data_IF_721527078764
#
_entry.id   IF_721527078764
#
_cell.length_a   1.000
_cell.length_b   1.000
_cell.length_c   1.000
_cell.angle_alpha   90.00
_cell.angle_beta   90.00
_cell.angle_gamma   90.00
#
_symmetry.space_group_name_H-M   'P 1'
#
loop_
_entity.id
_entity.type
_entity.pdbx_description
1 polymer ?
#
# COMPACT_ATOMS: atom_id res chain seq x y z
N UNK A 1 -13.21 -6.59 -50.73
CA UNK A 1 -13.69 -5.78 -49.77
C UNK A 1 -12.98 -7.15 -48.64
N UNK A 2 -12.11 -6.80 -48.16
CA UNK A 2 -11.22 -7.48 -47.07
C UNK A 2 -12.53 -8.23 -45.83
N UNK A 3 -12.75 -8.86 -45.46
CA UNK A 3 -13.98 -9.15 -44.38
C UNK A 3 -13.12 -8.75 -43.21
N UNK A 4 -14.27 -7.85 -42.35
CA UNK A 4 -13.92 -7.08 -41.14
C UNK A 4 -13.35 -8.82 -40.13
N UNK A 5 -12.77 -8.55 -39.21
CA UNK A 5 -12.70 -9.65 -38.66
C UNK A 5 -13.87 -9.29 -37.13
N UNK A 6 -13.91 -10.04 -36.66
CA UNK A 6 -15.28 -10.22 -35.29
C UNK A 6 -14.42 -10.46 -34.03
N UNK A 7 -15.22 -9.71 -33.25
CA UNK A 7 -14.90 -8.98 -31.77
C UNK A 7 -16.52 -9.65 -31.43
N UNK A 8 -16.06 -10.56 -30.06
CA UNK A 8 -17.35 -10.54 -29.92
C UNK A 8 -17.18 -10.29 -27.89
N UNK A 9 -17.99 -9.74 -27.23
CA UNK A 9 -17.53 -9.28 -26.26
C UNK A 9 -19.06 -10.33 -25.11
N UNK A 10 -18.43 -10.54 -24.31
CA UNK A 10 -19.46 -11.70 -23.36
C UNK A 10 -20.53 -10.58 -22.17
N UNK A 11 -21.82 -11.31 -22.49
CA UNK A 11 -22.70 -11.07 -21.62
C UNK A 11 -23.17 -11.85 -20.49
N UNK A 12 -22.80 -13.01 -20.63
CA UNK A 12 -23.40 -14.52 -20.34
C UNK A 12 -23.14 -14.27 -18.79
N UNK A 13 -22.15 -13.46 -18.41
CA UNK A 13 -21.85 -13.95 -16.80
C UNK A 13 -22.19 -12.31 -15.90
N UNK A 14 -23.41 -11.79 -16.50
CA UNK A 14 -23.85 -10.56 -15.73
C UNK A 14 -22.39 -9.57 -15.98
N UNK A 15 -21.81 -9.54 -17.17
CA UNK A 15 -20.55 -8.42 -17.08
C UNK A 15 -20.63 -6.91 -16.76
N UNK A 16 -19.98 -6.22 -15.69
CA UNK A 16 -20.19 -4.94 -15.15
C UNK A 16 -19.71 -4.05 -16.61
N UNK A 17 -19.30 -4.71 -17.45
CA UNK A 17 -18.40 -3.42 -18.50
C UNK A 17 -19.53 -3.74 -19.22
N UNK A 18 -20.52 -3.17 -20.23
CA UNK A 18 -21.43 -3.36 -21.13
C UNK A 18 -21.32 -2.34 -22.66
N UNK A 19 -21.46 -2.60 -23.62
CA UNK A 19 -21.43 -1.72 -24.42
C UNK A 19 -22.58 -0.33 -24.83
N UNK A 20 -23.49 -0.93 -24.30
CA UNK A 20 -24.39 0.32 -23.79
C UNK A 20 -24.19 1.01 -23.11
N UNK A 21 -23.81 0.77 -21.84
CA UNK A 21 -23.23 1.46 -20.70
C UNK A 21 -21.79 2.19 -20.26
N UNK A 22 -21.62 3.21 -20.92
CA UNK A 22 -20.03 3.89 -20.80
C UNK A 22 -18.73 3.68 -21.63
N UNK A 23 -19.41 2.63 -22.52
CA UNK A 23 -18.38 2.16 -23.51
C UNK A 23 -18.66 2.49 -24.92
N UNK A 24 -19.83 3.64 -25.07
CA UNK A 24 -20.28 3.90 -26.38
C UNK A 24 -19.25 4.37 -27.50
N UNK A 25 -18.04 5.21 -26.56
CA UNK A 25 -16.91 5.62 -27.70
C UNK A 25 -15.99 5.08 -28.03
N UNK A 26 -16.19 3.71 -26.88
CA UNK A 26 -15.31 2.63 -27.29
C UNK A 26 -15.73 1.34 -28.50
N UNK A 27 -16.99 1.20 -28.80
CA UNK A 27 -17.87 0.82 -29.68
C UNK A 27 -18.22 1.12 -30.55
N UNK A 28 -17.80 2.64 -30.79
CA UNK A 28 -18.27 3.71 -31.31
C UNK A 28 -16.42 3.23 -32.44
N UNK A 29 -15.34 3.43 -31.99
CA UNK A 29 -13.85 3.24 -32.22
C UNK A 29 -13.84 2.28 -33.00
N UNK A 30 -14.52 0.91 -32.18
CA UNK A 30 -13.85 -0.26 -33.04
C UNK A 30 -15.18 -0.66 -33.67
N UNK A 31 -16.34 -0.38 -33.96
CA UNK A 31 -17.10 -0.68 -35.40
C UNK A 31 -16.61 0.29 -36.46
N UNK A 32 -15.34 1.15 -36.54
CA UNK A 32 -14.71 1.73 -37.73
C UNK A 32 -13.85 0.26 -38.14
N UNK A 33 -13.22 -0.01 -37.62
CA UNK A 33 -12.04 -1.49 -38.13
C UNK A 33 -12.65 -2.75 -38.00
N UNK A 34 -13.99 -3.50 -36.99
CA UNK A 34 -14.51 -4.83 -36.84
C UNK A 34 -15.61 -5.17 -36.71
N UNK A 35 -16.13 -5.96 -36.48
CA UNK A 35 -17.35 -6.34 -36.47
C UNK A 35 -17.41 -6.44 -35.19
N UNK A 36 -18.58 -6.02 -34.33
CA UNK A 36 -18.97 -6.23 -32.96
C UNK A 36 -20.25 -7.21 -32.90
N UNK A 37 -19.70 -8.61 -32.08
CA UNK A 37 -21.14 -8.97 -31.94
C UNK A 37 -20.94 -8.81 -30.57
N UNK A 38 -22.03 -9.16 -29.30
CA UNK A 38 -22.69 -9.88 -27.64
C UNK A 38 -22.82 -11.18 -28.27
N UNK A 39 -22.70 -11.99 -26.78
CA UNK A 39 -22.61 -13.36 -26.61
C UNK A 39 -23.43 -13.06 -25.05
N UNK A 40 -25.01 -14.02 -25.29
CA UNK A 40 -25.61 -13.65 -24.14
C UNK A 40 -26.03 -14.91 -23.77
N UNK A 41 -25.22 -15.95 -24.44
CA UNK A 41 -26.06 -17.52 -23.76
C UNK A 41 -24.63 -17.81 -23.47
N UNK A 42 -24.68 -19.10 -22.42
CA UNK A 42 -23.25 -20.06 -22.32
C UNK A 42 -22.74 -20.01 -23.39
N UNK A 43 -21.33 -20.61 -23.01
CA UNK A 43 -20.26 -20.10 -24.02
C UNK A 43 -19.82 -21.85 -24.63
N UNK A 44 -19.84 -21.31 -26.07
CA UNK A 44 -19.94 -22.91 -26.72
C UNK A 44 -19.00 -22.56 -27.87
N UNK A 45 -18.28 -23.37 -28.66
CA UNK A 45 -16.66 -23.67 -29.15
C UNK A 45 -17.34 -22.92 -30.82
N UNK A 46 -18.49 -22.92 -31.27
CA UNK A 46 -19.63 -22.95 -32.42
C UNK A 46 -19.40 -21.48 -32.34
N UNK A 47 -19.25 -20.46 -31.17
CA UNK A 47 -19.56 -18.75 -31.65
C UNK A 47 -18.04 -18.16 -31.59
N UNK A 48 -17.05 -19.12 -30.60
CA UNK A 48 -15.61 -18.38 -30.85
C UNK A 48 -14.73 -18.74 -32.16
N UNK A 49 -15.50 -19.90 -32.73
CA UNK A 49 -14.54 -19.74 -34.17
C UNK A 49 -14.87 -19.06 -35.17
N UNK A 50 -15.72 -18.19 -35.00
CA UNK A 50 -15.68 -16.89 -35.54
C UNK A 50 -15.25 -15.60 -35.18
N UNK A 51 -15.29 -15.85 -34.14
CA UNK A 51 -14.25 -14.23 -33.81
C UNK A 51 -12.89 -14.63 -33.49
N UNK A 52 -12.32 -13.26 -33.60
CA UNK A 52 -10.79 -13.17 -34.05
C UNK A 52 -10.41 -12.94 -32.09
N UNK A 53 -11.18 -12.41 -31.82
CA UNK A 53 -10.92 -11.06 -30.36
C UNK A 53 -11.96 -11.75 -29.13
N UNK A 54 -12.02 -12.71 -28.41
CA UNK A 54 -12.96 -12.36 -27.15
C UNK A 54 -12.89 -12.06 -26.24
N UNK A 55 -13.61 -10.80 -25.71
CA UNK A 55 -13.92 -9.80 -24.81
C UNK A 55 -14.61 -10.35 -23.55
N UNK A 56 -13.85 -10.49 -22.83
CA UNK A 56 -14.59 -10.69 -20.93
C UNK A 56 -14.31 -9.40 -19.91
N UNK A 57 -15.17 -8.64 -20.20
CA UNK A 57 -15.61 -7.18 -19.78
C UNK A 57 -16.27 -7.33 -18.17
N UNK A 58 -15.24 -7.12 -17.47
CA UNK A 58 -15.83 -7.69 -15.61
C UNK A 58 -16.77 -8.90 -15.55
N UNK A 59 -16.56 -9.91 -15.83
CA UNK A 59 -17.98 -10.99 -15.66
C UNK A 59 -17.75 -11.07 -13.71
N UNK A 60 -18.99 -10.84 -13.35
CA UNK A 60 -19.62 -11.29 -12.47
C UNK A 60 -20.00 -12.57 -11.44
N UNK A 61 -20.08 -13.28 -12.70
CA UNK A 61 -20.39 -14.90 -12.57
C UNK A 61 -19.72 -16.36 -12.50
N UNK A 62 -19.68 -16.76 -11.62
CA UNK A 62 -18.60 -17.99 -12.14
C UNK A 62 -18.44 -18.72 -13.28
N UNK A 63 -17.71 -18.87 -14.07
CA UNK A 63 -17.12 -19.95 -15.49
C UNK A 63 -17.19 -21.68 -14.70
N UNK A 64 -17.89 -22.18 -15.27
CA UNK A 64 -18.17 -23.72 -15.36
C UNK A 64 -16.63 -23.97 -16.02
N UNK A 65 -16.33 -25.60 -15.85
CA UNK A 65 -14.97 -25.98 -15.99
C UNK A 65 -15.33 -26.25 -17.82
N UNK A 66 -16.23 -26.99 -18.51
CA UNK A 66 -16.75 -26.91 -20.13
C UNK A 66 -16.38 -25.38 -20.98
N UNK A 67 -16.70 -24.41 -19.79
CA UNK A 67 -16.44 -22.72 -20.61
C UNK A 67 -14.73 -22.39 -20.56
N UNK A 68 -14.48 -23.13 -19.26
CA UNK A 68 -13.10 -22.83 -19.63
C UNK A 68 -12.12 -23.72 -20.71
N UNK A 69 -12.87 -24.66 -20.63
CA UNK A 69 -12.38 -25.77 -21.98
C UNK A 69 -12.19 -25.37 -22.98
N UNK A 70 -13.70 -24.56 -23.33
CA UNK A 70 -13.76 -23.89 -24.64
C UNK A 70 -13.16 -22.57 -25.07
N UNK A 71 -12.97 -21.82 -23.75
CA UNK A 71 -12.00 -20.81 -23.61
C UNK A 71 -10.50 -21.39 -24.18
N UNK A 72 -9.90 -22.53 -23.81
CA UNK A 72 -8.42 -22.80 -23.58
C UNK A 72 -8.41 -23.28 -25.17
N UNK A 73 -9.31 -24.05 -25.76
CA UNK A 73 -9.59 -24.44 -26.89
C UNK A 73 -9.40 -22.87 -27.72
N UNK A 74 -10.22 -22.19 -27.84
CA UNK A 74 -9.86 -20.89 -28.23
C UNK A 74 -8.38 -19.85 -28.92
N UNK A 75 -8.32 -19.94 -27.52
CA UNK A 75 -6.48 -19.58 -27.26
C UNK A 75 -5.35 -20.76 -28.50
N UNK A 76 -5.58 -21.90 -27.95
CA UNK A 76 -5.03 -22.85 -28.65
C UNK A 76 -4.95 -23.02 -30.29
N UNK A 77 -6.03 -22.71 -30.86
CA UNK A 77 -6.31 -22.59 -32.07
C UNK A 77 -5.84 -20.90 -32.87
N UNK A 78 -5.35 -20.05 -32.20
CA UNK A 78 -4.73 -18.89 -32.37
C UNK A 78 -6.04 -17.59 -31.97
N UNK A 79 -7.28 -17.66 -31.61
CA UNK A 79 -7.98 -16.96 -30.70
C UNK A 79 -7.02 -16.11 -30.00
N UNK A 80 -7.64 -14.44 -29.48
CA UNK A 80 -6.96 -13.77 -28.79
C UNK A 80 -8.20 -13.51 -27.67
N UNK A 81 -7.63 -13.38 -26.53
CA UNK A 81 -8.93 -12.89 -25.29
C UNK A 81 -8.27 -11.55 -24.51
N UNK A 82 -9.29 -11.04 -24.21
CA UNK A 82 -9.51 -10.13 -23.73
C UNK A 82 -10.03 -9.67 -22.28
N UNK A 83 -9.54 -10.07 -20.96
CA UNK A 83 -10.21 -9.81 -19.90
C UNK A 83 -9.90 -8.66 -19.76
N UNK A 84 -10.95 -7.73 -18.43
CA UNK A 84 -10.69 -6.42 -18.49
C UNK A 84 -11.53 -6.98 -16.94
N UNK A 85 -10.96 -6.65 -15.64
CA UNK A 85 -11.18 -6.71 -14.27
C UNK A 85 -11.37 -5.23 -14.22
N UNK A 86 -12.47 -5.58 -12.63
CA UNK A 86 -12.57 -4.11 -12.09
C UNK A 86 -12.99 -4.01 -10.40
N UNK A 87 -12.35 -5.32 -9.51
CA UNK A 87 -12.60 -6.36 -8.42
C UNK A 87 -11.34 -6.85 -8.08
N UNK A 88 -10.82 -6.12 -7.09
CA UNK A 88 -9.81 -6.86 -6.23
C UNK A 88 -9.14 -5.94 -5.29
N UNK A 89 -8.20 -5.74 -5.09
CA UNK A 89 -7.41 -4.74 -4.20
C UNK A 89 -8.06 -3.69 -5.09
N UNK A 90 -7.22 -2.08 -4.67
CA UNK A 90 -7.35 -0.78 -5.26
C UNK A 90 -6.12 -0.09 -5.41
N UNK A 91 -5.76 -0.19 -6.38
CA UNK A 91 -4.97 1.17 -7.02
C UNK A 91 -5.49 2.40 -6.42
N UNK A 92 -4.41 3.08 -5.39
CA UNK A 92 -5.19 4.51 -4.69
C UNK A 92 -3.67 5.24 -5.27
N UNK A 93 -3.64 6.64 -5.63
CA UNK A 93 -3.02 7.63 -5.65
C UNK A 93 -2.30 8.34 -4.25
N UNK A 94 -1.40 8.28 -3.96
CA UNK A 94 -0.77 9.05 -2.72
C UNK A 94 -0.93 10.51 -2.16
N UNK A 95 -1.09 11.38 -3.31
CA UNK A 95 -1.01 12.46 -3.40
C UNK A 95 -2.30 12.97 -3.34
N UNK A 96 -2.84 14.27 -3.34
CA UNK A 96 -4.63 14.46 -3.36
C UNK A 96 -4.35 15.31 -5.11
N UNK A 97 -5.15 15.25 -5.55
CA UNK A 97 -5.70 15.92 -6.63
C UNK A 97 -7.05 16.50 -6.71
N UNK A 98 -7.14 17.53 -7.19
CA UNK A 98 -8.70 18.61 -7.19
C UNK A 98 -9.00 17.78 -7.99
N UNK A 99 -10.61 17.62 -7.84
CA UNK A 99 -11.95 16.82 -8.50
C UNK A 99 -11.23 15.61 -9.31
N UNK A 100 -10.82 14.42 -8.29
CA UNK A 100 -10.52 13.02 -8.56
C UNK A 100 -10.84 12.41 -7.66
N UNK A 101 -11.30 11.30 -7.77
CA UNK A 101 -11.06 9.98 -6.52
C UNK A 101 -10.03 9.56 -6.46
N UNK A 102 -9.53 9.52 -5.18
CA UNK A 102 -8.24 8.61 -4.81
C UNK A 102 -8.30 7.26 -5.53
N UNK A 103 -9.07 6.60 -5.79
CA UNK A 103 -8.93 5.37 -6.70
C UNK A 103 -9.01 5.89 -8.30
N UNK A 104 -8.89 6.95 -8.82
CA UNK A 104 -8.58 7.73 -9.66
C UNK A 104 -7.24 7.90 -10.26
N UNK A 105 -6.50 6.67 -10.79
CA UNK A 105 -5.02 7.09 -10.52
C UNK A 105 -4.76 7.76 -11.92
N UNK A 106 -3.63 8.23 -12.03
CA UNK A 106 -2.93 9.03 -12.79
C UNK A 106 -1.07 8.46 -12.58
N UNK A 107 -1.02 7.64 -13.74
CA UNK A 107 0.34 6.49 -13.69
C UNK A 107 1.29 7.36 -14.55
N UNK A 108 2.39 8.19 -14.12
CA UNK A 108 3.74 7.94 -14.84
C UNK A 108 5.05 7.34 -14.47
N UNK A 109 5.60 6.90 -15.51
CA UNK A 109 6.29 6.08 -15.78
C UNK A 109 6.32 4.29 -15.45
N UNK A 110 4.61 4.24 -15.78
CA UNK A 110 4.23 2.59 -15.86
C UNK A 110 4.44 1.81 -16.34
N UNK A 111 4.66 2.37 -17.70
CA UNK A 111 4.82 1.17 -19.04
C UNK A 111 6.55 0.81 -19.08
N UNK A 112 6.15 -0.51 -19.03
CA UNK A 112 7.38 -1.44 -18.73
C UNK A 112 8.22 -2.13 -20.35
N UNK A 113 7.02 -2.43 -20.65
CA UNK A 113 7.33 -2.91 -22.05
C UNK A 113 8.11 -1.91 -22.93
N UNK A 114 9.20 -1.81 -23.66
CA UNK A 114 10.26 -0.83 -24.01
C UNK A 114 9.30 -0.51 -25.65
N UNK A 115 8.62 -1.74 -26.47
CA UNK A 115 8.17 -1.87 -27.73
C UNK A 115 6.95 -1.01 -27.52
N UNK A 116 6.76 -1.21 -26.67
CA UNK A 116 5.04 -0.29 -26.23
C UNK A 116 4.94 1.23 -25.97
N UNK A 117 6.55 1.59 -24.91
CA UNK A 117 6.81 2.99 -24.63
C UNK A 117 7.22 3.53 -25.56
N UNK A 118 8.15 2.66 -27.08
CA UNK A 118 8.37 3.63 -28.49
C UNK A 118 7.18 3.51 -28.90
N UNK A 119 6.80 3.00 -29.18
CA UNK A 119 5.06 3.00 -29.86
C UNK A 119 4.72 4.28 -29.42
N UNK A 120 4.21 4.78 -28.26
CA UNK A 120 3.02 5.27 -27.48
C UNK A 120 4.08 7.09 -27.71
N UNK A 121 5.61 6.90 -27.77
CA UNK A 121 6.00 8.08 -27.59
C UNK A 121 5.99 8.78 -29.35
N UNK A 122 5.58 8.12 -30.42
CA UNK A 122 5.56 8.27 -31.66
C UNK A 122 4.21 8.60 -32.03
N UNK A 123 3.45 8.64 -30.81
CA UNK A 123 1.55 8.85 -31.18
C UNK A 123 1.58 10.46 -30.12
N UNK A 124 0.47 11.17 -30.81
CA UNK A 124 0.36 12.98 -30.29
C UNK A 124 -0.27 12.63 -28.55
N UNK A 125 0.34 12.25 -27.83
CA UNK A 125 -0.03 11.90 -26.47
C UNK A 125 0.81 12.78 -25.73
N UNK A 126 -0.23 13.45 -24.54
CA UNK A 126 0.95 14.94 -23.83
C UNK A 126 1.69 14.03 -23.00
N UNK A 127 3.21 14.82 -23.16
CA UNK A 127 4.32 14.23 -22.47
C UNK A 127 4.61 15.38 -21.73
N UNK A 128 5.08 14.94 -20.02
CA UNK A 128 5.42 15.71 -19.48
C UNK A 128 6.84 15.85 -19.22
N UNK A 129 7.38 16.74 -19.60
CA UNK A 129 9.41 16.40 -19.39
C UNK A 129 9.63 17.47 -18.03
N UNK A 130 9.91 16.13 -17.14
CA UNK A 130 10.32 16.94 -15.97
C UNK A 130 12.15 17.06 -16.31
N UNK A 131 12.75 18.12 -15.93
CA UNK A 131 14.12 18.45 -16.28
C UNK A 131 15.24 17.03 -15.44
N UNK A 132 14.75 16.45 -14.48
CA UNK A 132 15.60 15.56 -13.66
C UNK A 132 14.67 14.44 -13.94
N UNK A 133 13.86 14.41 -14.84
CA UNK A 133 13.51 12.34 -14.64
C UNK A 133 13.72 11.43 -15.95
N UNK A 134 14.49 10.56 -15.34
CA UNK A 134 14.66 9.39 -16.55
C UNK A 134 13.21 9.50 -18.15
N UNK A 135 13.29 9.20 -19.10
CA UNK A 135 12.87 9.68 -20.11
C UNK A 135 11.30 8.65 -20.32
N UNK A 136 11.44 7.40 -19.31
CA UNK A 136 10.54 6.37 -18.88
C UNK A 136 9.58 6.90 -18.44
N UNK A 137 9.30 8.13 -17.71
CA UNK A 137 8.38 8.91 -16.98
C UNK A 137 7.94 9.66 -17.99
N UNK A 138 8.19 10.57 -18.75
CA UNK A 138 7.52 11.12 -19.94
C UNK A 138 5.80 10.78 -20.34
N UNK A 139 5.60 9.32 -20.08
CA UNK A 139 4.12 8.91 -20.68
C UNK A 139 3.29 9.22 -19.02
N UNK A 140 2.17 9.08 -19.33
CA UNK A 140 1.19 9.60 -18.26
C UNK A 140 0.06 8.77 -18.79
N UNK A 141 -0.75 7.96 -18.14
CA UNK A 141 -1.96 7.58 -18.06
C UNK A 141 -2.94 7.17 -17.16
N UNK A 142 -4.58 7.26 -17.40
CA UNK A 142 -5.40 7.18 -16.26
C UNK A 142 -5.68 6.10 -16.18
N UNK A 143 -5.48 5.63 -14.80
CA UNK A 143 -6.01 4.05 -14.41
C UNK A 143 -6.98 4.24 -12.99
N UNK A 144 -8.12 4.14 -13.29
CA UNK A 144 -9.61 4.56 -12.87
C UNK A 144 -10.11 2.93 -12.40
N UNK A 145 -10.37 3.02 -10.84
CA UNK A 145 -10.93 1.86 -10.04
C UNK A 145 -10.40 0.48 -10.36
N UNK A 146 -8.83 0.30 -10.35
CA UNK A 146 -8.75 -0.75 -11.22
C UNK A 146 -7.68 -1.66 -9.89
N UNK A 147 -7.40 -3.22 -9.96
CA UNK A 147 -7.12 -3.65 -9.12
C UNK A 147 -5.44 -4.05 -9.92
N UNK A 148 -4.66 -4.34 -9.47
CA UNK A 148 -3.12 -5.20 -9.40
C UNK A 148 -3.19 -6.38 -9.92
N UNK A 149 -2.32 -6.93 -10.36
CA UNK A 149 -2.38 -8.21 -11.30
C UNK A 149 -1.16 -8.92 -10.31
N UNK A 150 -1.05 -10.21 -10.36
CA UNK A 150 -0.18 -11.38 -10.18
C UNK A 150 -0.01 -11.68 -11.70
N UNK A 151 1.36 -11.60 -12.12
CA UNK A 151 1.74 -11.86 -13.25
C UNK A 151 3.06 -12.99 -13.10
N UNK A 152 3.31 -14.27 -13.68
CA UNK A 152 4.22 -15.50 -13.09
C UNK A 152 4.77 -15.34 -15.04
N UNK A 153 5.94 -16.30 -15.10
CA UNK A 153 6.15 -17.18 -16.35
C UNK A 153 5.03 -17.84 -16.57
N UNK A 154 4.45 -18.05 -17.63
CA UNK A 154 4.77 -17.55 -19.07
C UNK A 154 4.52 -16.18 -19.44
N UNK A 155 4.04 -15.71 -18.45
CA UNK A 155 3.22 -14.25 -19.40
C UNK A 155 3.98 -13.12 -18.96
N UNK A 156 4.05 -12.21 -19.63
CA UNK A 156 4.76 -10.95 -19.54
C UNK A 156 3.95 -9.65 -18.98
N UNK A 157 4.49 -8.49 -17.98
CA UNK A 157 4.22 -7.64 -17.59
C UNK A 157 4.06 -6.60 -18.91
N UNK A 158 3.38 -6.35 -19.51
CA UNK A 158 3.26 -4.81 -20.52
C UNK A 158 3.26 -3.20 -19.29
N UNK A 159 2.57 -3.19 -18.20
CA UNK A 159 2.14 -1.68 -17.20
C UNK A 159 2.34 -2.13 -16.06
N UNK A 160 2.70 -1.60 -15.28
CA UNK A 160 2.67 -1.65 -13.65
C UNK A 160 2.36 0.15 -12.99
N UNK A 161 1.89 -0.20 -11.54
CA UNK A 161 1.61 1.42 -10.84
C UNK A 161 2.75 1.93 -10.78
N UNK A 162 3.76 1.87 -11.70
CA UNK A 162 4.70 3.09 -11.56
C UNK A 162 5.03 3.07 -10.20
N UNK A 163 6.03 3.97 -9.96
CA UNK A 163 6.50 4.68 -8.34
C UNK A 163 5.74 5.79 -7.59
N UNK A 164 5.10 6.00 -8.74
CA UNK A 164 4.10 7.16 -8.42
C UNK A 164 2.57 7.10 -7.73
N UNK A 165 2.40 5.59 -7.28
CA UNK A 165 0.95 5.14 -7.52
C UNK A 165 1.11 3.66 -6.68
N UNK A 166 0.12 4.26 -5.22
CA UNK A 166 0.23 2.74 -4.11
C UNK A 166 -0.60 1.66 -4.91
N UNK A 167 -0.42 0.52 -4.49
CA UNK A 167 0.38 0.20 -4.49
C UNK A 167 2.29 0.22 -5.62
N UNK A 168 2.99 0.81 -5.33
CA UNK A 168 3.85 0.61 -6.17
C UNK A 168 4.74 -0.16 -6.81
N UNK A 169 5.19 0.05 -7.93
CA UNK A 169 5.67 -1.50 -9.20
C UNK A 169 4.80 -2.39 -9.01
N UNK A 170 3.24 -2.50 -8.95
CA UNK A 170 3.06 -3.85 -9.20
C UNK A 170 2.28 -3.42 -10.56
N UNK A 171 2.05 -5.21 -11.08
CA UNK A 171 1.56 -5.36 -12.56
C UNK A 171 0.42 -4.77 -12.61
N UNK A 172 -0.27 -3.94 -13.43
CA UNK A 172 -1.40 -3.51 -14.04
C UNK A 172 -1.80 -4.81 -15.49
N UNK A 173 -1.55 -4.76 -16.03
CA UNK A 173 -1.70 -5.73 -17.34
C UNK A 173 -0.65 -6.46 -17.79
N UNK A 174 -1.28 -7.93 -17.58
CA UNK A 174 -0.46 -9.13 -18.25
C UNK A 174 -0.90 -9.61 -19.76
N UNK A 175 0.25 -9.85 -20.48
CA UNK A 175 -0.03 -10.45 -21.56
C UNK A 175 1.09 -12.10 -21.79
N UNK A 176 0.05 -12.91 -22.28
CA UNK A 176 0.79 -14.00 -22.96
C UNK A 176 0.62 -14.13 -24.16
N UNK A 177 1.14 -15.07 -25.09
CA UNK A 177 1.48 -15.56 -26.03
C UNK A 177 2.06 -16.77 -26.89
N UNK A 178 0.87 -17.75 -27.11
CA UNK A 178 1.50 -18.31 -27.64
C UNK A 178 1.87 -18.65 -28.96
N UNK A 179 3.12 -19.99 -29.16
CA UNK A 179 3.76 -19.75 -31.01
C UNK A 179 2.52 -20.01 -31.57
N UNK A 180 1.95 -21.01 -31.61
CA UNK A 180 0.36 -20.94 -32.42
C UNK A 180 -0.25 -19.79 -32.52
N UNK A 181 -0.06 -18.94 -32.12
CA UNK A 181 -1.00 -17.54 -32.66
C UNK A 181 -1.78 -16.49 -31.33
N UNK A 182 -2.30 -17.83 -30.23
CA UNK A 182 -3.20 -17.62 -29.18
C UNK A 182 -2.59 -16.47 -28.48
N UNK A 183 -3.67 -15.39 -27.62
CA UNK A 183 -3.25 -14.55 -27.31
C UNK A 183 -4.10 -14.37 -26.28
N UNK A 184 -3.70 -13.71 -24.61
CA UNK A 184 -4.40 -13.16 -23.52
C UNK A 184 -3.85 -12.00 -23.62
N UNK A 185 -4.67 -11.17 -23.00
CA UNK A 185 -4.48 -9.70 -21.98
C UNK A 185 -5.14 -9.73 -21.41
N UNK A 186 -4.76 -9.42 -20.17
CA UNK A 186 -5.52 -9.16 -19.10
C UNK A 186 -5.01 -7.81 -18.06
N UNK A 187 -6.45 -7.13 -18.06
CA UNK A 187 -5.93 -5.42 -17.39
C UNK A 187 -6.97 -5.33 -16.38
N UNK A 188 -6.17 -4.93 -15.01
CA UNK A 188 -7.03 -4.95 -13.82
C UNK A 188 -7.75 -3.94 -13.94
N UNK A 189 -7.97 -3.05 -14.95
CA UNK A 189 -9.27 -2.16 -14.79
C UNK A 189 -10.00 -1.78 -16.47
N UNK A 190 -11.02 -2.25 -16.05
CA UNK A 190 -12.18 -2.12 -17.26
C UNK A 190 -12.65 -0.60 -17.47
N UNK A 191 -12.42 0.05 -16.37
CA UNK A 191 -12.73 1.85 -16.30
C UNK A 191 -11.65 2.22 -17.00
N UNK A 192 -11.08 2.06 -17.36
CA UNK A 192 -9.74 2.74 -17.85
C UNK A 192 -10.16 3.32 -19.42
N UNK A 193 -11.25 2.16 -20.06
CA UNK A 193 -11.77 2.38 -21.38
C UNK A 193 -13.06 3.03 -21.40
N UNK A 194 -13.91 3.39 -20.29
CA UNK A 194 -14.99 4.27 -19.63
C UNK A 194 -14.65 5.54 -20.94
N UNK A 195 -15.82 6.49 -21.22
CA UNK A 195 -15.93 6.93 -22.34
C UNK A 195 -15.39 8.16 -21.20
N UNK A 196 -15.38 8.69 -20.37
CA UNK A 196 -14.85 10.14 -19.39
C UNK A 196 -13.94 9.64 -19.77
N UNK A 197 -12.87 8.71 -19.67
CA UNK A 197 -11.11 8.52 -19.63
C UNK A 197 -10.76 9.01 -21.49
N UNK A 198 -11.48 7.70 -21.95
CA UNK A 198 -11.43 7.78 -23.36
C UNK A 198 -11.90 9.11 -24.19
N UNK A 199 -12.19 9.77 -23.85
CA UNK A 199 -12.19 11.31 -24.39
C UNK A 199 -11.45 12.16 -23.63
N UNK A 200 -11.12 11.79 -23.02
CA UNK A 200 -10.27 13.15 -21.68
C UNK A 200 -8.21 12.97 -22.25
N UNK A 201 -8.35 11.87 -22.19
CA UNK A 201 -6.80 10.94 -22.17
C UNK A 201 -6.55 10.60 -23.63
N UNK A 202 -5.77 10.97 -24.40
CA UNK A 202 -5.31 10.47 -25.26
C UNK A 202 -4.21 9.16 -25.62
N UNK A 203 -3.66 9.43 -24.33
CA UNK A 203 -2.85 8.31 -24.33
C UNK A 203 -3.50 6.63 -23.61
N UNK A 204 -4.47 6.72 -23.19
CA UNK A 204 -5.96 6.11 -23.43
C UNK A 204 -6.28 5.49 -23.97
N UNK A 205 -6.81 6.40 -25.35
CA UNK A 205 -6.98 6.17 -26.65
C UNK A 205 -6.00 5.41 -27.37
N UNK A 206 -4.73 5.83 -26.91
CA UNK A 206 -3.43 4.99 -27.72
C UNK A 206 -3.05 4.05 -27.47
N UNK A 207 -3.42 3.47 -26.00
CA UNK A 207 -3.06 2.26 -25.64
C UNK A 207 -4.63 1.02 -26.11
N UNK A 208 -5.32 1.64 -25.94
CA UNK A 208 -6.49 1.19 -26.76
C UNK A 208 -5.91 0.54 -27.98
N UNK A 209 -5.80 1.62 -29.07
CA UNK A 209 -5.72 1.04 -30.23
C UNK A 209 -4.69 0.27 -30.56
N UNK A 210 -3.40 0.16 -29.11
CA UNK A 210 -2.07 -0.54 -29.28
C UNK A 210 -2.52 -1.79 -29.02
N UNK A 211 -3.51 -2.14 -28.07
CA UNK A 211 -3.73 -3.18 -27.38
C UNK A 211 -5.20 -4.35 -28.62
N UNK A 212 -5.72 -3.23 -29.18
CA UNK A 212 -6.22 -3.85 -30.06
C UNK A 212 -5.51 -4.23 -31.17
N UNK A 213 -4.31 -3.67 -31.58
CA UNK A 213 -3.30 -3.85 -32.65
C UNK A 213 -2.90 -4.97 -32.36
N UNK A 214 -2.25 -5.52 -31.12
CA UNK A 214 -1.59 -6.29 -30.38
C UNK A 214 -2.86 -8.45 -30.51
N UNK A 215 -3.61 -7.79 -30.19
CA UNK A 215 -4.93 -8.57 -30.25
C UNK A 215 -5.03 -9.20 -31.65
N UNK A 216 -5.09 -8.27 -32.26
CA UNK A 216 -5.87 -8.16 -33.90
C UNK A 216 -4.91 -8.41 -34.99
N UNK A 217 -3.35 -8.30 -34.95
CA UNK A 217 -2.93 -8.77 -36.02
C UNK A 217 -1.47 -9.64 -35.42
N UNK A 218 -0.64 -10.14 -36.04
CA UNK A 218 0.82 -10.97 -35.57
C UNK A 218 2.38 -9.72 -36.04
N UNK A 219 1.91 -8.65 -35.72
CA UNK A 219 2.79 -7.30 -36.25
C UNK A 219 3.53 -6.81 -35.43
N UNK A 220 3.10 -7.30 -33.81
CA UNK A 220 3.84 -6.84 -32.87
C UNK A 220 4.12 -8.58 -32.20
N UNK A 221 5.42 -8.42 -32.20
CA UNK A 221 6.28 -9.71 -31.67
C UNK A 221 7.39 -9.01 -30.77
N UNK A 222 7.39 -9.35 -29.41
CA UNK A 222 7.80 -8.93 -28.19
C UNK A 222 9.05 -9.74 -27.92
N UNK A 223 10.68 -9.08 -27.79
CA UNK A 223 11.97 -9.96 -27.40
C UNK A 223 11.73 -9.73 -26.31
N UNK A 224 12.73 -10.60 -25.97
CA UNK A 224 13.02 -10.77 -24.18
C UNK A 224 13.82 -9.92 -23.85
N UNK A 225 14.04 -8.92 -24.27
CA UNK A 225 15.26 -7.85 -23.95
C UNK A 225 14.04 -6.36 -23.97
N UNK A 226 12.79 -7.02 -24.86
CA UNK A 226 11.89 -5.89 -24.16
C UNK A 226 11.06 -5.76 -22.39
N UNK A 227 11.61 -6.91 -21.68
CA UNK A 227 10.82 -7.02 -20.89
C UNK A 227 12.08 -6.98 -19.31
N UNK A 228 13.31 -6.83 -19.65
CA UNK A 228 14.74 -6.89 -19.38
C UNK A 228 14.71 -5.87 -17.96
N UNK A 229 13.93 -5.07 -17.56
CA UNK A 229 14.19 -3.66 -16.85
C UNK A 229 12.55 -3.57 -15.80
N UNK A 230 12.30 -4.90 -15.72
CA UNK A 230 11.19 -4.94 -14.73
C UNK A 230 11.36 -5.51 -12.94
N UNK A 231 11.22 -3.84 -12.41
CA UNK A 231 11.19 -4.00 -11.30
C UNK A 231 9.94 -4.26 -10.42
N UNK A 232 9.54 -5.60 -10.41
CA UNK A 232 8.28 -5.43 -9.76
C UNK A 232 8.44 -5.70 -8.34
N UNK A 233 7.54 -5.41 -7.62
CA UNK A 233 6.91 -5.67 -6.45
C UNK A 233 6.12 -7.12 -5.80
N UNK A 234 6.43 -7.25 -5.09
CA UNK A 234 5.44 -8.89 -4.84
C UNK A 234 3.89 -7.76 -4.02
N UNK A 235 2.67 -8.79 -3.93
CA UNK A 235 1.51 -8.12 -3.33
C UNK A 235 1.83 -8.47 -1.99
N UNK A 236 2.20 -7.39 -1.55
CA UNK A 236 2.06 -7.14 0.22
C UNK A 236 0.59 -6.92 0.67
N UNK A 237 0.27 -7.75 1.08
CA UNK A 237 -1.11 -8.03 2.45
C UNK A 237 -0.75 -7.33 3.55
N UNK A 238 -1.38 -6.59 3.72
CA UNK A 238 -1.16 -5.74 5.30
C UNK A 238 -2.15 -6.24 6.23
N UNK A 239 -2.22 -6.85 7.15
CA UNK A 239 -3.18 -7.54 8.11
C UNK A 239 -3.69 -6.52 8.90
N UNK A 240 -5.27 -6.46 8.94
CA UNK A 240 -6.27 -5.88 9.20
C UNK A 240 -5.44 -4.58 10.63
N UNK A 241 -5.29 -3.77 10.21
CA UNK A 241 -4.43 -3.12 11.93
C UNK A 241 -5.75 -2.69 12.50
N UNK A 242 -6.94 -2.23 12.23
CA UNK A 242 -7.97 -2.15 12.88
C UNK A 242 -8.60 -3.51 13.66
N UNK A 243 -8.69 -4.38 12.90
CA UNK A 243 -8.97 -6.03 13.83
C UNK A 243 -7.88 -6.02 14.46
N UNK A 244 -6.59 -6.26 14.92
CA UNK A 244 -5.84 -6.30 15.20
C UNK A 244 -5.53 -5.46 16.47
N UNK A 245 -6.03 -4.25 16.47
CA UNK A 245 -6.14 -3.03 17.25
C UNK A 245 -6.93 -3.09 18.28
N UNK A 246 -8.61 -3.92 18.18
CA UNK A 246 -9.55 -4.29 18.80
C UNK A 246 -8.92 -5.69 19.74
N UNK A 247 -7.85 -6.43 19.35
CA UNK A 247 -8.09 -7.43 19.80
C UNK A 247 -7.50 -7.19 21.29
N UNK A 248 -8.24 -7.86 22.60
CA UNK A 248 -7.32 -7.14 23.82
C UNK A 248 -5.22 -7.85 24.04
N UNK A 249 -5.43 -6.49 24.19
CA UNK A 249 -3.24 -6.67 24.19
C UNK A 249 -3.59 -6.43 25.40
N UNK A 250 -2.32 -7.54 25.69
CA UNK A 250 -2.15 -7.99 26.84
C UNK A 250 -0.84 -7.38 27.39
N UNK A 251 -1.17 -6.28 27.59
CA UNK A 251 -0.52 -4.80 28.31
C UNK A 251 -0.33 -5.31 29.96
N UNK A 252 -0.14 -6.34 30.17
CA UNK A 252 -0.34 -6.24 31.66
C UNK A 252 1.41 -5.35 31.93
N UNK A 253 1.22 -4.87 33.15
CA UNK A 253 2.29 -4.01 33.78
C UNK A 253 3.39 -4.58 34.08
N UNK A 254 3.15 -6.05 34.21
CA UNK A 254 4.03 -7.08 34.55
C UNK A 254 4.87 -7.69 33.62
N UNK A 255 4.52 -7.33 32.05
CA UNK A 255 4.91 -6.86 30.94
C UNK A 255 6.52 -6.22 30.94
N UNK A 256 6.43 -5.06 31.44
CA UNK A 256 7.42 -3.76 31.10
C UNK A 256 8.56 -4.62 32.26
N UNK A 257 9.05 -5.20 31.44
CA UNK A 257 10.65 -5.63 31.46
C UNK A 257 10.61 -7.70 31.32
N UNK A 258 9.99 -7.89 30.69
CA UNK A 258 10.17 -9.12 30.95
C UNK A 258 10.95 -8.96 28.63
N UNK A 259 12.10 -9.93 29.20
CA UNK A 259 13.28 -9.83 27.96
C UNK A 259 12.36 -10.63 27.03
N UNK A 260 11.91 -10.61 25.66
CA UNK A 260 11.55 -10.85 24.81
C UNK A 260 12.53 -11.58 24.45
N UNK A 261 12.60 -13.33 24.05
CA UNK A 261 13.37 -14.09 23.63
C UNK A 261 13.71 -14.00 22.60
N UNK A 262 15.19 -13.52 22.17
CA UNK A 262 15.94 -13.87 20.67
C UNK A 262 15.22 -14.59 19.72
N UNK A 263 14.98 -15.96 20.37
CA UNK A 263 14.00 -16.86 19.19
C UNK A 263 12.78 -17.12 19.80
N UNK A 264 11.52 -16.44 18.53
CA UNK A 264 10.58 -16.14 18.48
C UNK A 264 9.43 -18.04 19.24
N UNK A 265 10.15 -19.09 18.93
CA UNK A 265 10.15 -20.31 18.90
C UNK A 265 9.81 -21.04 20.44
N UNK A 266 10.61 -19.68 21.32
CA UNK A 266 10.63 -20.02 22.58
C UNK A 266 9.64 -19.57 23.56
N UNK A 267 8.46 -18.56 22.77
CA UNK A 267 7.09 -18.28 23.10
C UNK A 267 6.22 -18.77 22.95
N UNK A 268 6.20 -19.85 22.04
CA UNK A 268 5.33 -20.90 22.13
C UNK A 268 5.47 -22.36 22.92
N UNK A 269 4.88 -21.82 23.94
CA UNK A 269 4.57 -23.00 25.17
C UNK A 269 3.61 -24.23 24.54
N UNK A 270 4.07 -24.85 23.89
CA UNK A 270 3.03 -26.19 23.35
C UNK A 270 1.92 -27.50 24.75
N UNK A 271 3.20 -27.27 25.62
CA UNK A 271 2.47 -27.44 26.95
C UNK A 271 1.46 -26.94 27.69
N UNK A 272 1.03 -25.69 27.74
CA UNK A 272 -0.45 -25.20 27.90
C UNK A 272 -1.58 -26.21 27.12
N UNK A 273 -1.20 -26.33 26.17
CA UNK A 273 -2.39 -27.10 24.91
C UNK A 273 -2.59 -28.50 25.49
N UNK A 274 -2.02 -29.05 26.35
CA UNK A 274 -1.93 -30.77 26.52
C UNK A 274 -3.04 -31.14 27.17
N UNK A 275 -3.66 -32.08 26.56
CA UNK A 275 -4.78 -32.39 27.59
C UNK A 275 -4.44 -33.72 28.36
N UNK A 276 -4.09 -33.28 29.28
CA UNK A 276 -3.47 -34.06 30.86
C UNK A 276 -4.19 -34.66 31.71
N UNK A 277 -4.22 -36.04 31.81
CA UNK A 277 -5.26 -37.06 32.59
C UNK A 277 -4.53 -36.91 34.21
N UNK A 278 -3.57 -36.06 34.45
CA UNK A 278 -2.62 -36.56 35.47
C UNK A 278 -3.37 -36.04 37.20
N UNK A 279 -4.37 -35.19 36.98
CA UNK A 279 -4.73 -35.03 37.95
C UNK A 279 -6.54 -35.86 38.09
N UNK A 280 -6.39 -36.63 37.69
CA UNK A 280 -7.73 -37.92 37.30
C UNK A 280 -8.16 -37.99 38.51
N UNK A 281 -6.50 -38.97 39.44
CA UNK A 281 -6.62 -40.04 40.17
C UNK A 281 -7.31 -38.55 41.19
N UNK A 282 -6.89 -37.95 41.57
CA UNK A 282 -6.79 -36.63 42.57
C UNK A 282 -8.33 -36.38 42.65
N UNK A 283 -8.76 -35.62 41.64
CA UNK A 283 -9.86 -35.23 41.53
C UNK A 283 -11.00 -36.93 42.18
N UNK A 284 -10.99 -37.70 41.32
CA UNK A 284 -11.59 -38.78 42.42
C UNK A 284 -11.39 -39.14 43.09
N UNK A 285 -10.38 -38.98 43.77
CA UNK A 285 -10.24 -39.00 45.35
C UNK A 285 -10.98 -38.19 46.38
N UNK A 286 -11.17 -36.92 45.74
CA UNK A 286 -11.69 -35.90 46.63
C UNK A 286 -13.36 -36.10 46.28
N UNK A 287 -13.83 -36.74 45.13
CA UNK A 287 -15.70 -36.97 45.47
C UNK A 287 -15.40 -37.89 46.62
N UNK A 288 -14.85 -38.71 46.42
CA UNK A 288 -14.97 -39.57 47.89
C UNK A 288 -15.35 -39.06 49.06
N UNK A 289 -13.83 -37.81 49.08
CA UNK A 289 -14.23 -37.03 50.89
C UNK A 289 -15.12 -36.32 50.94
N UNK A 290 -15.76 -35.69 50.14
CA UNK A 290 -16.45 -34.79 49.50
C UNK A 290 -17.55 -34.93 49.77
N UNK A 291 -18.09 -36.40 49.91
CA UNK A 291 -19.07 -37.05 49.39
C UNK A 291 -20.41 -36.72 48.86
N UNK A 292 -19.50 -36.20 47.52
CA UNK A 292 -20.41 -36.13 45.95
C UNK A 292 -20.18 -37.62 45.37
N UNK A 293 -21.40 -37.77 44.95
CA UNK A 293 -21.57 -38.82 44.05
C UNK A 293 -21.19 -38.44 42.57
N UNK A 294 -20.23 -39.38 42.62
CA UNK A 294 -19.53 -39.25 40.63
C UNK A 294 -20.62 -39.99 39.86
N UNK A 295 -21.51 -38.62 38.96
CA UNK A 295 -22.64 -38.82 38.18
C UNK A 295 -22.23 -37.64 37.39
N UNK A 296 -22.52 -37.98 36.08
CA UNK A 296 -22.74 -37.05 34.83
C UNK A 296 -24.13 -35.86 35.36
N UNK A 297 -22.77 -34.63 35.48
CA UNK A 297 -23.80 -33.57 35.98
C UNK A 297 -24.92 -33.07 35.08
N UNK A 298 -26.40 -33.26 35.94
CA UNK A 298 -27.31 -32.77 35.64
C UNK A 298 -27.86 -31.58 35.49
N UNK A 299 -28.38 -30.53 34.41
CA UNK A 299 -28.63 -29.21 35.15
C UNK A 299 -29.77 -29.37 36.03
N UNK A 300 -29.19 -29.38 37.28
CA UNK A 300 -30.34 -28.84 38.23
C UNK A 300 -30.95 -27.40 38.56
N UNK A 301 -32.14 -27.29 38.05
CA UNK A 301 -33.25 -25.66 37.94
C UNK A 301 -32.75 -26.12 39.39
N UNK A 302 -32.17 -24.41 39.51
CA UNK A 302 -32.19 -23.97 40.90
C UNK A 302 -33.87 -23.44 41.49
N UNK A 303 -34.16 -24.55 42.51
CA UNK A 303 -35.41 -23.79 43.21
C UNK A 303 -34.56 -22.96 44.04
N UNK A 304 -35.03 -21.85 43.73
CA UNK A 304 -34.77 -20.65 44.60
C UNK A 304 -36.17 -20.35 45.15
N UNK A 305 -35.82 -20.37 46.62
CA UNK A 305 -36.29 -20.68 47.84
C UNK A 305 -37.61 -18.92 48.20
N UNK A 306 -36.61 -18.41 47.49
CA UNK A 306 -37.30 -16.63 47.69
C UNK A 306 -37.10 -16.35 46.27
N UNK A 307 -38.53 -15.74 46.06
CA UNK A 307 -37.96 -15.24 43.93
C UNK A 307 -37.62 -14.20 44.39
N UNK A 308 -36.51 -13.66 43.14
CA UNK A 308 -35.47 -12.97 42.71
C UNK A 308 -36.00 -11.18 43.52
N UNK A 309 -35.48 -10.52 44.29
CA UNK A 309 -35.91 -9.17 44.58
C UNK A 309 -36.81 -8.54 42.81
N UNK A 310 -37.14 -7.96 43.46
CA UNK A 310 -37.64 -6.99 42.05
C UNK A 310 -36.60 -6.41 41.45
N UNK A 311 -36.33 -6.49 39.75
CA UNK A 311 -35.62 -5.81 39.16
C UNK A 311 -35.36 -4.13 39.39
N UNK A 312 -34.53 -3.20 40.24
CA UNK A 312 -34.48 -2.12 40.43
C UNK A 312 -33.56 -1.29 39.08
N UNK A 313 -34.25 -0.84 38.14
CA UNK A 313 -33.41 0.48 36.80
C UNK A 313 -32.18 1.12 37.57
N UNK A 314 -30.96 0.79 37.24
CA UNK A 314 -30.00 1.40 37.47
C UNK A 314 -30.30 3.31 37.39
N UNK A 315 -30.24 4.13 38.52
CA UNK A 315 -30.42 5.39 37.84
C UNK A 315 -29.33 6.11 38.31
N UNK A 316 -27.97 5.46 38.79
CA UNK A 316 -26.71 5.52 38.34
C UNK A 316 -25.74 5.57 37.20
N UNK A 317 -25.43 6.05 36.45
CA UNK A 317 -24.06 5.16 35.89
C UNK A 317 -23.12 4.32 36.82
N UNK A 318 -22.68 3.37 36.20
CA UNK A 318 -21.34 3.00 37.47
C UNK A 318 -20.55 3.88 37.45
N UNK A 319 -19.29 4.62 37.95
CA UNK A 319 -18.73 5.42 38.76
C UNK A 319 -17.35 4.34 38.37
N UNK A 320 -16.48 4.64 37.50
CA UNK A 320 -15.21 4.37 37.50
C UNK A 320 -14.11 4.83 37.71
N UNK A 321 -13.02 4.65 38.45
CA UNK A 321 -12.04 5.21 38.93
C UNK A 321 -11.31 6.14 38.14
N UNK A 322 -11.10 7.66 37.69
CA UNK A 322 -10.41 7.99 36.68
C UNK A 322 -8.54 7.69 36.65
N UNK A 323 -8.11 7.17 35.19
CA UNK A 323 -6.72 7.02 35.72
C UNK A 323 -6.49 8.35 36.17
N UNK A 324 -4.83 7.97 36.86
CA UNK A 324 -4.49 9.10 37.07
C UNK A 324 -3.69 9.99 35.84
N UNK A 325 -3.15 11.35 35.91
CA UNK A 325 -2.85 12.81 34.67
C UNK A 325 -1.57 11.69 34.73
N UNK A 326 -1.34 11.94 32.96
CA UNK A 326 -0.13 11.89 32.63
C UNK A 326 1.01 12.86 33.03
N UNK A 327 2.45 12.06 33.91
CA UNK A 327 3.39 13.07 34.36
C UNK A 327 3.89 13.70 32.82
N UNK A 328 3.69 14.98 33.42
CA UNK A 328 3.90 16.32 32.41
C UNK A 328 5.55 16.41 32.95
N UNK A 329 6.40 16.14 31.96
CA UNK A 329 8.01 16.81 32.24
C UNK A 329 7.16 18.34 31.95
N UNK A 330 8.09 19.15 33.57
CA UNK A 330 7.84 20.41 33.53
C UNK A 330 9.11 20.89 32.70
N UNK A 331 8.60 21.50 30.82
CA UNK A 331 9.59 21.93 30.57
C UNK A 331 9.51 23.50 30.70
N UNK A 332 10.46 24.34 31.44
CA UNK A 332 10.70 25.82 31.52
C UNK A 332 10.58 26.57 30.40
N UNK A 333 9.48 27.08 29.81
CA UNK A 333 9.27 27.83 28.70
C UNK A 333 10.24 29.04 28.91
N UNK A 334 10.60 29.43 29.80
CA UNK A 334 11.29 31.09 29.86
C UNK A 334 12.45 30.45 29.33
N UNK A 335 12.94 29.73 29.81
CA UNK A 335 14.28 29.00 29.15
C UNK A 335 14.46 28.99 27.49
N UNK A 336 13.43 28.35 27.37
CA UNK A 336 13.28 27.59 26.03
C UNK A 336 12.85 29.22 25.17
N UNK A 337 12.33 30.22 25.05
CA UNK A 337 11.96 31.29 24.49
C UNK A 337 12.70 32.46 25.03
N UNK A 338 13.30 32.54 25.80
CA UNK A 338 14.62 33.59 26.49
C UNK A 338 15.64 33.80 24.88
N UNK A 339 15.24 35.11 25.00
CA UNK A 339 16.34 35.84 23.68
C UNK A 339 17.93 35.13 23.96
N UNK A 340 18.47 35.10 22.91
CA UNK A 340 19.84 34.62 23.14
C UNK A 340 21.09 35.24 23.87
N UNK A 341 20.50 36.96 23.54
CA UNK A 341 21.21 37.37 24.70
C UNK A 341 21.37 37.30 26.39
N UNK A 342 20.34 37.00 26.49
CA UNK A 342 19.87 36.70 28.29
C UNK A 342 20.46 34.85 27.90
N UNK A 343 19.95 34.55 27.33
CA UNK A 343 20.46 33.06 27.17
C UNK A 343 22.39 32.99 27.97
N UNK A 344 22.95 33.74 26.86
CA UNK A 344 24.53 33.65 26.70
C UNK A 344 24.97 34.38 28.57
N UNK A 345 23.78 35.56 28.95
CA UNK A 345 23.81 36.13 30.03
C UNK A 345 24.22 35.18 31.41
N UNK A 346 23.13 34.34 31.51
CA UNK A 346 22.83 33.58 32.43
C UNK A 346 23.72 32.67 32.44
N UNK A 347 24.29 31.55 31.47
CA UNK A 347 25.42 31.12 31.05
C UNK A 347 26.81 31.11 31.29
N UNK A 348 27.27 32.57 31.04
CA UNK A 348 28.56 33.68 31.41
C UNK A 348 28.11 33.44 32.96
N UNK A 349 27.45 34.04 33.41
CA UNK A 349 27.00 34.14 35.06
C UNK A 349 27.19 32.57 35.73
N UNK A 350 26.61 31.70 35.18
CA UNK A 350 26.61 30.29 35.74
C UNK A 350 28.45 29.70 35.95
N UNK A 351 28.70 30.09 35.02
CA UNK A 351 30.17 29.51 34.74
C UNK A 351 31.22 30.23 35.33
N UNK A 352 30.76 31.99 35.47
CA UNK A 352 31.67 33.01 36.18
C UNK A 352 31.26 32.80 37.80
N UNK A 353 30.25 31.85 38.10
CA UNK A 353 30.09 31.83 39.44
C UNK A 353 30.30 30.67 39.90
N UNK A 354 30.60 29.33 39.03
CA UNK A 354 31.48 28.12 38.96
C UNK A 354 33.00 28.33 39.38
N UNK A 355 33.50 29.42 38.71
CA UNK A 355 34.93 29.35 38.38
C UNK A 355 35.60 30.26 39.99
N UNK A 356 34.52 31.74 40.52
CA UNK A 356 34.61 32.12 41.68
C UNK A 356 34.50 30.97 43.27
N UNK A 357 33.65 29.88 43.32
CA UNK A 357 33.16 28.94 44.12
C UNK A 357 34.88 28.30 44.41
N UNK A 358 35.36 27.53 42.91
CA UNK A 358 36.71 27.07 43.25
C UNK A 358 37.52 28.19 43.78
N UNK A 359 38.66 27.84 44.50
CA UNK A 359 39.94 28.49 45.07
C UNK A 359 40.51 29.42 43.25
N UNK A 360 40.97 30.58 44.23
CA UNK A 360 41.00 32.07 42.93
C UNK A 360 42.78 31.44 42.85
N UNK A 361 43.22 29.90 42.79
CA UNK A 361 44.69 29.94 42.36
C UNK A 361 44.74 28.62 41.43
N UNK A 362 43.56 27.84 41.02
CA UNK A 362 43.41 26.54 40.36
C UNK A 362 42.82 27.56 38.82
N UNK A 363 44.20 26.99 38.04
CA UNK A 363 43.43 27.34 36.09
C UNK A 363 42.18 26.82 36.13
N UNK A 364 41.01 27.19 35.59
CA UNK A 364 40.19 26.69 34.60
C UNK A 364 40.06 25.55 34.03
N UNK A 365 39.10 24.27 34.70
CA UNK A 365 39.40 22.99 33.84
C UNK A 365 39.38 22.75 32.25
N UNK A 366 39.98 22.73 31.28
CA UNK A 366 39.62 22.74 29.98
C UNK A 366 38.76 22.53 29.83
N UNK A 367 38.14 21.11 30.05
CA UNK A 367 36.70 20.74 29.77
C UNK A 367 35.68 21.85 30.29
N UNK A 368 35.87 22.13 30.96
CA UNK A 368 34.36 23.18 31.86
C UNK A 368 34.47 24.44 30.60
N UNK A 369 35.65 24.81 29.88
CA UNK A 369 35.75 26.29 28.98
C UNK A 369 35.47 25.53 27.66
N UNK A 370 35.97 24.05 27.49
CA UNK A 370 35.39 23.48 26.20
C UNK A 370 33.58 23.52 25.65
N UNK A 371 33.09 22.87 26.85
CA UNK A 371 31.95 23.22 27.54
C UNK A 371 31.26 24.47 27.21
N UNK A 372 31.87 25.55 27.91
CA UNK A 372 31.43 27.02 27.67
C UNK A 372 31.09 27.39 26.49
N UNK A 373 31.96 27.10 25.44
CA UNK A 373 32.30 27.17 24.02
C UNK A 373 31.39 27.05 23.37
N UNK A 374 30.72 25.39 23.51
CA UNK A 374 30.05 24.59 22.68
C UNK A 374 28.33 25.18 22.63
N UNK A 375 28.36 24.99 24.26
CA UNK A 375 26.97 26.21 24.55
C UNK A 375 26.73 26.80 24.07
N UNK A 376 27.44 28.19 24.41
CA UNK A 376 28.06 29.53 23.72
C UNK A 376 27.31 29.24 21.98
N UNK A 377 28.10 28.47 21.62
CA UNK A 377 27.58 28.09 19.87
C UNK A 377 26.43 27.43 19.44
N UNK A 378 25.81 26.99 20.43
CA UNK A 378 24.56 26.12 20.06
C UNK A 378 23.07 27.53 20.19
N UNK A 379 23.71 28.32 21.03
CA UNK A 379 22.37 28.92 21.55
C UNK A 379 22.86 30.18 20.51
N UNK A 380 23.88 30.93 19.75
CA UNK A 380 24.02 31.46 18.62
C UNK A 380 23.80 31.27 17.41
N UNK A 381 23.20 29.84 17.53
CA UNK A 381 22.69 28.69 16.09
C UNK A 381 24.45 28.72 15.00
N UNK A 382 25.20 28.81 15.47
CA UNK A 382 26.91 28.12 14.74
C UNK A 382 26.88 26.85 14.40
N UNK A 383 26.51 26.08 15.42
CA UNK A 383 26.00 24.75 15.28
C UNK A 383 24.57 23.88 15.35
N UNK A 384 24.66 23.08 14.84
CA UNK A 384 23.26 22.54 15.11
C UNK A 384 23.39 21.38 16.03
N UNK A 385 22.19 21.25 16.68
CA UNK A 385 22.01 20.26 18.01
C UNK A 385 22.16 18.66 17.75
N UNK A 386 22.64 18.32 16.36
CA UNK A 386 23.16 17.07 15.81
C UNK A 386 24.15 16.88 15.49
N UNK A 387 25.17 18.13 16.00
CA UNK A 387 26.99 18.27 15.47
C UNK A 387 27.76 18.39 16.52
N UNK A 388 28.45 17.47 16.92
CA UNK A 388 29.20 17.68 18.31
C UNK A 388 30.65 18.33 17.06
N UNK A 389 31.39 19.60 17.34
CA UNK A 389 32.77 19.93 16.82
C UNK A 389 33.32 20.59 18.23
N UNK A 390 34.48 20.41 17.67
CA UNK A 390 35.67 20.62 18.42
C UNK A 390 35.39 22.42 19.07
N UNK A 391 35.86 23.12 20.32
CA UNK A 391 35.52 24.38 20.55
C UNK A 391 36.63 25.22 19.61
N UNK A 392 38.20 24.85 19.49
CA UNK A 392 39.23 25.53 18.67
C UNK A 392 38.63 25.72 17.10
N UNK A 393 37.57 24.71 16.40
CA UNK A 393 36.84 25.13 15.17
C UNK A 393 35.36 26.10 15.27
N UNK A 394 35.08 26.04 16.01
CA UNK A 394 34.00 26.88 16.88
C UNK A 394 34.86 28.43 16.91
N UNK A 395 36.03 28.55 17.26
CA UNK A 395 36.40 29.80 17.31
C UNK A 395 37.08 30.44 16.36
N UNK A 396 37.26 29.32 15.16
CA UNK A 396 38.13 29.74 14.28
C UNK A 396 36.64 30.23 13.16
N UNK A 397 35.89 29.66 13.41
CA UNK A 397 34.16 30.43 12.47
C UNK A 397 33.66 31.50 12.96
N UNK A 398 33.46 31.80 14.04
CA UNK A 398 33.23 32.93 15.16
C UNK A 398 34.35 34.34 14.60
N UNK A 399 35.58 33.79 14.60
CA UNK A 399 37.06 35.07 14.22
C UNK A 399 37.05 35.02 12.40
N UNK A 400 36.50 34.43 11.90
CA UNK A 400 36.40 34.46 10.33
C UNK A 400 35.09 35.50 10.43
N UNK A 401 34.20 35.17 10.65
CA UNK A 401 32.63 36.05 11.11
C UNK A 401 33.29 37.24 11.32
N UNK A 402 33.99 37.61 12.53
CA UNK A 402 34.04 39.06 13.12
C UNK A 402 35.16 39.56 11.80
N UNK A 403 36.12 38.73 11.08
CA UNK A 403 36.86 39.76 9.97
C UNK A 403 36.33 39.87 9.01
N UNK A 404 34.96 39.36 8.24
CA UNK A 404 33.96 39.50 7.31
C UNK A 404 33.01 40.07 7.83
N UNK A 405 32.96 40.86 9.02
CA UNK A 405 32.33 42.31 9.66
C UNK A 405 32.52 43.44 8.99
N UNK A 406 31.80 43.65 8.04
CA UNK A 406 31.70 44.79 7.45
C UNK A 406 30.34 45.80 8.60
N UNK A 407 31.04 47.13 9.17
CA UNK A 407 29.80 47.58 9.24
C UNK A 407 28.94 48.34 7.90
N UNK A 408 27.73 48.00 8.34
CA UNK A 408 27.17 48.84 7.29
C UNK A 408 26.80 50.39 7.40
N UNK A 409 27.45 50.74 6.52
CA UNK A 409 27.23 52.14 6.30
C UNK A 409 25.60 52.94 5.78
#
# INVERSE_FOLDING_TARGET
MSAKHLICFDISKSERFQLTDNYKLLQRKLKSLWTIEQNDTELKAEKLQRAKIFVLAGPQDRFTQDEFEVLKDFVNNGGSLWVLLGDGDSVVRPHYYKDFHPKECFIGGGIVCESLWRHLLEQNIEKLDYDFTDEKYKIHFHYPYGATLNVSDPANVLITTGPVVYPFNRPLAGYYYQPNGGKILALGSGYMFHDKYLANDKTNDALLNYFMKLLGSHEINYKHLDFNDLEINDHKTFTDIGFVADLPKACLIDSIGSEIPADFKQMFDMTLCALSNRLLKDVTSAYHHLHVKYEPLKIIKPQFEIPLPPLQLATFPPVFSEPAAPPLELYDLDEVFSAARTQLANMTGQCLQTIQRKDSRKKPHYKELENYIKECARITAIINEQHDMPAREILNIVAQQIVNYRPYD
#
